data_IF_642510552517
#
_entry.id   IF_642510552517
#
_cell.length_a   1.000
_cell.length_b   1.000
_cell.length_c   1.000
_cell.angle_alpha   90.00
_cell.angle_beta   90.00
_cell.angle_gamma   90.00
#
_symmetry.space_group_name_H-M   'P 1'
#
loop_
_entity.id
_entity.type
_entity.pdbx_description
1 polymer ?
#
# COMPACT_ATOMS: atom_id res chain seq x y z
N UNK A 1 -13.49 -5.28 25.75
CA UNK A 1 -13.08 -4.61 26.95
C UNK A 1 -12.68 -5.89 28.10
N UNK A 2 -12.97 -6.91 28.08
CA UNK A 2 -12.51 -7.73 29.18
C UNK A 2 -10.81 -8.00 29.50
N UNK A 3 -10.19 -7.84 28.38
CA UNK A 3 -9.01 -7.90 28.54
C UNK A 3 -8.26 -6.75 29.62
N UNK A 4 -9.01 -5.83 29.61
CA UNK A 4 -8.25 -4.38 30.35
C UNK A 4 -9.07 -4.44 31.94
N UNK A 5 -9.82 -5.82 31.95
CA UNK A 5 -10.17 -5.55 33.73
C UNK A 5 -9.66 -6.80 34.08
N UNK A 6 -9.05 -7.65 33.45
CA UNK A 6 -8.60 -9.03 34.16
C UNK A 6 -7.30 -8.76 34.37
N UNK A 7 -6.12 -7.39 34.03
CA UNK A 7 -5.20 -7.45 33.94
C UNK A 7 -4.45 -6.74 34.56
N UNK A 8 -5.13 -5.39 35.05
CA UNK A 8 -4.59 -4.48 35.78
C UNK A 8 -4.25 -3.35 34.22
N UNK A 9 -4.52 -3.25 33.27
CA UNK A 9 -4.24 -2.76 32.49
C UNK A 9 -4.98 -1.58 32.29
N UNK A 10 -4.04 -0.08 32.15
CA UNK A 10 -4.47 1.27 32.75
C UNK A 10 -4.63 1.50 30.70
N UNK A 11 -5.38 2.89 30.54
CA UNK A 11 -5.46 2.70 29.19
C UNK A 11 -5.44 4.69 29.21
N UNK A 12 -4.31 4.83 28.47
CA UNK A 12 -3.37 6.02 28.51
C UNK A 12 -4.15 6.40 26.90
N UNK A 13 -4.65 8.21 27.27
CA UNK A 13 -5.11 9.04 26.03
C UNK A 13 -3.77 9.89 25.38
N UNK A 14 -3.85 10.19 24.23
CA UNK A 14 -2.80 11.00 23.70
C UNK A 14 -3.37 11.74 22.65
N UNK A 15 -3.21 13.02 22.33
CA UNK A 15 -3.72 13.33 21.10
C UNK A 15 -2.55 13.53 19.93
N UNK A 16 -3.09 12.81 18.78
CA UNK A 16 -1.93 13.05 17.53
C UNK A 16 -2.89 13.30 16.32
N UNK A 17 -2.65 14.35 15.66
CA UNK A 17 -3.44 14.70 14.49
C UNK A 17 -4.61 15.29 15.05
N UNK A 18 -4.70 16.27 15.93
CA UNK A 18 -6.37 16.41 16.21
C UNK A 18 -7.15 15.42 16.75
N UNK A 19 -6.80 14.45 16.78
CA UNK A 19 -7.46 12.80 17.17
C UNK A 19 -6.98 12.32 18.43
N UNK A 20 -7.71 12.18 19.17
CA UNK A 20 -7.09 11.00 20.73
C UNK A 20 -6.82 9.83 20.19
N UNK A 21 -6.28 9.29 20.33
CA UNK A 21 -5.79 7.90 20.71
C UNK A 21 -5.72 7.05 22.08
N UNK A 22 -5.90 5.97 22.35
CA UNK A 22 -6.07 5.23 23.30
C UNK A 22 -5.15 4.35 23.17
N UNK A 23 -4.08 4.14 24.03
CA UNK A 23 -2.77 3.14 24.27
C UNK A 23 -2.96 2.43 25.36
N UNK A 24 -2.88 1.34 25.17
CA UNK A 24 -3.07 0.60 27.00
C UNK A 24 -1.62 0.45 27.21
N UNK A 25 -1.42 0.20 28.50
CA UNK A 25 0.09 0.02 29.46
C UNK A 25 0.45 -1.19 28.91
N UNK A 26 1.77 -1.19 28.35
CA UNK A 26 2.71 -1.86 27.10
C UNK A 26 3.04 -2.81 28.37
N UNK A 27 3.71 -2.45 29.61
CA UNK A 27 4.05 -3.26 30.78
C UNK A 27 3.27 -4.48 31.01
N UNK A 28 1.89 -4.41 31.11
CA UNK A 28 0.85 -5.37 31.76
C UNK A 28 1.14 -6.40 30.40
N UNK A 29 0.81 -6.17 29.36
CA UNK A 29 0.93 -6.95 28.46
C UNK A 29 2.49 -7.52 28.05
N UNK A 30 3.43 -7.02 28.45
CA UNK A 30 4.70 -7.45 28.31
C UNK A 30 4.46 -9.18 29.30
N UNK A 31 3.99 -8.53 30.82
CA UNK A 31 3.85 -9.65 31.08
C UNK A 31 2.64 -10.60 31.31
N UNK A 32 1.79 -10.43 30.24
CA UNK A 32 0.83 -11.32 29.92
C UNK A 32 1.72 -12.67 29.35
N UNK A 33 2.59 -11.87 28.13
CA UNK A 33 3.55 -13.00 26.97
C UNK A 33 4.43 -13.38 28.36
N UNK A 34 4.59 -13.27 29.24
CA UNK A 34 5.98 -14.04 29.97
C UNK A 34 5.23 -14.80 31.30
N UNK A 35 3.81 -15.06 30.80
CA UNK A 35 3.66 -15.44 32.01
C UNK A 35 2.53 -16.74 31.61
N UNK A 36 2.45 -18.14 32.39
CA UNK A 36 1.70 -18.88 31.45
C UNK A 36 0.00 -18.37 31.34
N UNK A 37 -0.30 -18.35 30.21
CA UNK A 37 -1.62 -18.08 29.71
C UNK A 37 -1.94 -18.92 28.60
N UNK A 38 -2.96 -18.76 28.38
CA UNK A 38 -3.85 -19.22 26.72
C UNK A 38 -3.46 -18.77 25.45
N UNK A 39 -3.05 -19.52 24.74
CA UNK A 39 -2.86 -18.73 24.01
C UNK A 39 -3.54 -17.56 23.33
N UNK A 40 -5.28 -17.79 23.34
CA UNK A 40 -5.87 -16.37 23.06
C UNK A 40 -5.60 -15.20 23.77
N UNK A 41 -5.13 -15.72 24.95
CA UNK A 41 -4.68 -14.17 26.21
C UNK A 41 -3.23 -13.58 25.24
N UNK A 42 -2.70 -14.67 24.88
CA UNK A 42 -0.93 -14.12 24.36
C UNK A 42 -1.38 -13.04 23.07
N UNK A 43 -2.46 -14.06 21.87
CA UNK A 43 -2.65 -13.39 21.34
C UNK A 43 -3.04 -11.75 21.07
N UNK A 44 -4.16 -11.65 22.25
CA UNK A 44 -5.00 -10.43 22.50
C UNK A 44 -3.86 -9.29 22.76
N UNK A 45 -2.77 -9.72 23.96
CA UNK A 45 -2.21 -8.82 23.95
C UNK A 45 -0.83 -8.42 23.32
N UNK A 46 -0.29 -9.35 22.28
CA UNK A 46 0.43 -9.40 21.16
C UNK A 46 -0.05 -8.24 19.99
N UNK A 47 -1.44 -7.99 19.90
CA UNK A 47 -2.18 -7.44 19.17
C UNK A 47 -2.42 -5.89 19.44
N UNK A 48 -2.32 -5.80 21.23
CA UNK A 48 -2.18 -4.42 22.21
C UNK A 48 -1.08 -3.73 21.65
N UNK A 49 0.25 -4.83 22.06
CA UNK A 49 1.42 -4.08 21.97
C UNK A 49 1.74 -3.55 20.43
N UNK A 50 1.11 -4.65 19.68
CA UNK A 50 1.67 -4.05 18.17
C UNK A 50 0.74 -2.85 17.39
N UNK A 51 0.08 -2.32 18.00
CA UNK A 51 -0.55 -1.35 17.62
C UNK A 51 0.30 -0.02 17.37
N UNK A 52 -0.50 0.28 15.87
CA UNK A 52 0.69 1.10 15.20
C UNK A 52 0.03 2.44 15.78
N UNK A 53 -0.54 2.66 16.34
CA UNK A 53 -1.43 4.38 16.79
C UNK A 53 -0.59 4.19 18.09
N UNK A 54 0.02 3.34 18.59
CA UNK A 54 0.55 3.55 19.53
C UNK A 54 2.28 3.50 19.50
N UNK A 55 2.74 3.38 18.25
CA UNK A 55 4.01 4.04 18.29
C UNK A 55 4.26 5.11 18.67
N UNK A 56 5.53 5.54 18.91
CA UNK A 56 5.63 6.96 18.99
C UNK A 56 6.11 7.64 17.82
N UNK A 57 5.48 8.75 17.38
CA UNK A 57 5.80 9.44 16.14
C UNK A 57 6.70 9.92 15.96
N UNK A 58 7.07 10.50 17.37
CA UNK A 58 8.78 11.56 17.02
C UNK A 58 9.92 10.74 17.08
N UNK A 59 9.99 8.77 17.15
CA UNK A 59 11.01 7.90 16.55
C UNK A 59 11.51 8.73 15.47
N UNK A 60 12.59 8.69 15.16
CA UNK A 60 13.90 8.23 14.01
C UNK A 60 13.22 7.25 12.95
N UNK A 61 13.52 7.17 11.49
CA UNK A 61 13.37 6.34 10.60
C UNK A 61 13.90 5.34 11.15
N UNK A 62 15.38 4.80 11.30
CA UNK A 62 15.86 4.09 12.13
C UNK A 62 15.42 2.69 13.50
N UNK A 63 15.18 3.99 14.38
CA UNK A 63 14.05 3.34 15.25
C UNK A 63 12.84 2.46 15.02
N UNK A 64 12.34 3.06 13.75
CA UNK A 64 11.11 3.01 13.72
C UNK A 64 11.43 1.42 13.37
N UNK A 65 12.46 1.49 12.64
CA UNK A 65 12.56 -0.75 11.68
C UNK A 65 13.02 -1.21 12.46
N UNK A 66 13.26 -1.15 13.72
CA UNK A 66 13.38 -1.81 15.30
C UNK A 66 12.48 -1.55 15.44
N UNK A 67 11.44 -0.95 15.82
CA UNK A 67 9.95 -1.28 16.15
C UNK A 67 9.23 -2.34 15.37
N UNK A 68 9.04 -1.61 14.05
CA UNK A 68 8.88 -3.20 13.15
C UNK A 68 8.92 -4.41 13.22
N UNK A 69 10.60 -4.87 13.53
CA UNK A 69 11.28 -5.70 13.52
C UNK A 69 11.07 -6.32 14.77
N UNK A 70 10.43 -5.68 16.08
CA UNK A 70 10.31 -6.07 17.28
C UNK A 70 8.64 -6.73 17.21
N UNK A 71 7.80 -5.91 16.59
CA UNK A 71 6.24 -5.78 16.22
C UNK A 71 6.06 -7.66 15.36
N UNK A 72 6.92 -7.81 14.34
CA UNK A 72 6.83 -8.77 13.66
C UNK A 72 7.11 -10.08 15.09
N UNK A 73 8.37 -10.22 15.68
CA UNK A 73 8.66 -11.34 16.49
C UNK A 73 8.03 -11.08 17.13
N UNK A 74 6.96 -10.32 17.91
CA UNK A 74 6.17 -10.57 19.09
C UNK A 74 4.92 -11.37 18.35
N UNK A 75 4.18 -10.80 17.13
CA UNK A 75 3.47 -11.25 16.29
C UNK A 75 3.55 -12.82 16.05
N UNK A 76 5.11 -12.92 15.24
CA UNK A 76 5.35 -13.87 14.81
C UNK A 76 5.35 -15.53 16.20
N UNK A 77 5.12 -15.21 17.84
CA UNK A 77 5.02 -16.17 18.46
C UNK A 77 3.67 -16.55 18.64
N UNK A 78 2.81 -15.66 17.99
CA UNK A 78 1.21 -16.36 18.40
C UNK A 78 0.52 -17.79 17.84
N UNK A 79 0.42 -18.41 18.74
CA UNK A 79 0.12 -19.87 18.48
C UNK A 79 -1.19 -20.21 17.88
N UNK A 80 -1.14 -20.00 16.17
CA UNK A 80 -2.23 -19.45 15.35
C UNK A 80 -3.19 -20.75 15.50
N UNK A 81 -2.39 -22.03 15.11
CA UNK A 81 -4.01 -22.75 15.30
C UNK A 81 -4.75 -22.93 16.71
N UNK A 82 -4.17 -22.64 17.60
CA UNK A 82 -5.22 -22.62 19.00
C UNK A 82 -5.59 -21.93 19.38
N UNK A 83 -6.01 -20.77 17.95
CA UNK A 83 -7.36 -19.45 18.05
C UNK A 83 -8.03 -19.34 17.57
N UNK A 84 -9.34 -18.81 18.12
CA UNK A 84 -10.62 -18.73 17.71
C UNK A 84 -9.97 -18.00 16.40
N UNK A 85 -11.06 -18.41 14.66
CA UNK A 85 -10.51 -17.86 13.45
C UNK A 85 -10.31 -16.73 13.22
N UNK A 86 -11.62 -15.68 14.28
CA UNK A 86 -11.60 -14.21 14.08
C UNK A 86 -10.19 -13.58 14.66
N UNK A 87 -9.62 -13.90 15.61
CA UNK A 87 -8.74 -13.93 16.45
C UNK A 87 -7.13 -13.66 15.26
N UNK A 88 -7.55 -15.29 15.03
CA UNK A 88 -6.46 -15.59 13.79
C UNK A 88 -6.31 -14.91 12.57
N UNK A 89 -7.74 -14.39 12.14
CA UNK A 89 -7.84 -13.01 10.74
C UNK A 89 -6.78 -11.93 11.29
N UNK A 90 -7.33 -11.58 13.10
CA UNK A 90 -6.76 -10.30 13.05
C UNK A 90 -4.82 -9.99 13.69
N UNK A 91 -4.65 -11.34 13.62
CA UNK A 91 -3.03 -11.35 14.02
C UNK A 91 -2.58 -11.55 12.59
N UNK A 92 -3.05 -12.08 11.41
CA UNK A 92 -3.03 -12.42 10.28
C UNK A 92 -3.02 -10.47 9.03
N UNK A 93 -3.92 -9.82 9.64
CA UNK A 93 -3.80 -8.60 8.90
C UNK A 93 -3.07 -8.00 9.87
N UNK A 94 -2.54 -8.08 11.07
CA UNK A 94 -1.53 -6.92 11.28
C UNK A 94 -0.34 -7.53 10.89
N UNK A 95 0.03 -8.62 10.83
CA UNK A 95 1.68 -9.30 10.63
C UNK A 95 1.59 -9.04 8.83
N UNK A 96 0.42 -9.05 8.20
CA UNK A 96 0.25 -8.08 7.26
C UNK A 96 1.20 -6.97 6.36
N UNK A 97 0.05 -6.22 7.56
CA UNK A 97 0.60 -4.73 7.70
C UNK A 97 1.92 -4.10 8.20
N UNK A 98 2.64 -5.13 9.40
CA UNK A 98 3.88 -4.73 9.85
C UNK A 98 4.92 -5.28 8.43
N UNK A 99 4.70 -6.30 7.99
CA UNK A 99 5.59 -6.99 7.11
C UNK A 99 5.74 -6.39 5.62
N UNK A 100 4.33 -5.23 5.43
CA UNK A 100 4.22 -4.21 4.03
C UNK A 100 5.34 -3.03 4.44
N UNK A 101 5.25 -2.35 6.03
CA UNK A 101 5.76 -1.29 6.54
C UNK A 101 7.79 -1.83 6.31
N UNK A 102 7.82 -3.20 6.69
CA UNK A 102 9.30 -3.22 6.78
C UNK A 102 9.69 -3.37 5.28
N UNK A 103 8.77 -4.27 4.34
CA UNK A 103 9.12 -4.23 2.84
C UNK A 103 9.40 -2.67 2.22
N UNK A 104 8.32 -1.79 2.76
CA UNK A 104 8.26 -0.57 2.19
C UNK A 104 9.76 0.37 2.59
N UNK A 105 10.24 -0.20 4.34
CA UNK A 105 10.97 0.79 4.55
C UNK A 105 12.60 0.00 3.39
N UNK A 106 12.62 -1.47 3.74
CA UNK A 106 13.89 -2.26 2.75
C UNK A 106 13.63 -1.48 1.75
N UNK A 107 12.65 -1.31 0.80
CA UNK A 107 13.10 -0.83 -0.28
C UNK A 107 13.63 1.14 -0.58
N UNK A 108 12.59 1.85 0.56
CA UNK A 108 13.57 3.05 0.30
C UNK A 108 14.83 3.53 0.85
N UNK A 109 15.53 1.93 1.59
CA UNK A 109 16.99 2.27 2.11
C UNK A 109 17.55 1.29 0.54
N UNK A 110 17.28 0.83 -0.33
CA UNK A 110 17.88 0.07 -1.21
C UNK A 110 18.58 -1.62 -0.81
N UNK A 111 17.48 -1.81 0.01
CA UNK A 111 17.99 -3.15 0.64
C UNK A 111 16.47 -4.08 -0.47
N UNK A 112 16.93 -5.50 -0.12
CA UNK A 112 15.98 -6.20 -0.27
C UNK A 112 14.83 -6.48 -0.06
N UNK A 113 13.49 -6.08 -0.50
CA UNK A 113 12.46 -5.93 0.40
C UNK A 113 11.55 -6.79 -0.03
N UNK A 114 12.22 -8.38 -0.92
CA UNK A 114 11.23 -9.18 -1.18
C UNK A 114 10.54 -10.02 -0.33
N UNK A 115 11.47 -10.69 0.73
CA UNK A 115 11.22 -11.34 1.94
C UNK A 115 10.25 -11.01 2.32
N UNK A 116 10.11 -10.02 3.02
CA UNK A 116 9.17 -9.01 3.85
C UNK A 116 7.53 -8.85 2.75
N UNK A 117 8.18 -8.31 1.69
CA UNK A 117 6.84 -8.26 0.75
C UNK A 117 5.96 -9.78 0.45
N UNK A 118 6.73 -11.11 0.23
CA UNK A 118 6.62 -11.95 0.00
C UNK A 118 5.53 -12.58 1.02
N UNK A 119 6.04 -12.15 2.79
CA UNK A 119 5.12 -12.43 3.85
C UNK A 119 4.07 -11.80 3.82
N UNK A 120 3.67 -10.09 3.91
CA UNK A 120 2.78 -9.74 3.81
C UNK A 120 1.81 -10.27 2.79
N UNK A 121 1.96 -10.53 1.18
CA UNK A 121 1.18 -11.40 0.60
C UNK A 121 0.45 -12.30 1.40
N UNK A 122 1.32 -13.33 1.65
CA UNK A 122 1.14 -14.54 2.44
C UNK A 122 -0.02 -14.35 3.26
N UNK A 123 0.71 -13.77 4.82
CA UNK A 123 -0.19 -13.32 5.95
C UNK A 123 -1.74 -12.82 5.72
N UNK A 124 -2.41 -11.61 4.76
CA UNK A 124 -2.98 -11.35 3.87
C UNK A 124 -3.99 -12.33 3.44
N UNK A 125 -3.64 -13.36 2.42
CA UNK A 125 -4.18 -14.46 2.26
C UNK A 125 -4.85 -15.00 2.92
N UNK A 126 -4.08 -15.69 3.82
CA UNK A 126 -4.56 -16.38 4.91
C UNK A 126 -5.69 -15.70 5.91
N UNK A 127 -6.55 -14.28 5.44
CA UNK A 127 -7.66 -13.84 6.17
C UNK A 127 -8.85 -14.49 5.72
N UNK A 128 -9.64 -15.15 6.42
CA UNK A 128 -11.01 -15.75 6.03
C UNK A 128 -11.91 -14.28 6.24
N UNK A 129 -12.48 -13.46 5.08
CA UNK A 129 -13.25 -12.45 5.06
C UNK A 129 -14.64 -12.91 5.54
N UNK A 130 -14.76 -14.27 5.57
CA UNK A 130 -16.23 -14.58 6.37
C UNK A 130 -16.47 -14.53 7.61
N UNK A 131 -15.50 -14.26 8.58
CA UNK A 131 -15.49 -14.30 9.72
C UNK A 131 -15.32 -13.34 10.47
N UNK A 132 -14.99 -11.70 9.65
CA UNK A 132 -15.25 -10.39 9.80
C UNK A 132 -16.35 -9.67 11.28
N UNK A 133 -16.06 -9.25 12.08
CA UNK A 133 -17.03 -8.70 12.52
C UNK A 133 -16.59 -7.10 11.99
N UNK A 134 -18.20 -5.93 11.94
CA UNK A 134 -17.90 -4.77 11.22
C UNK A 134 -16.88 -3.67 11.20
N UNK A 135 -15.94 -4.22 12.67
CA UNK A 135 -14.40 -2.94 12.74
C UNK A 135 -13.51 -3.84 12.09
N UNK A 136 -13.34 -5.20 11.81
CA UNK A 136 -12.67 -6.56 11.16
C UNK A 136 -12.08 -5.36 9.83
N UNK A 137 -13.55 -5.32 8.90
CA UNK A 137 -13.31 -5.11 7.59
C UNK A 137 -12.15 -3.17 7.38
N UNK A 138 -12.45 -2.50 8.40
CA UNK A 138 -11.88 -1.83 8.29
C UNK A 138 -10.08 -1.96 8.30
N UNK A 139 -9.79 -2.64 9.23
CA UNK A 139 -8.32 -3.25 9.73
C UNK A 139 -7.76 -3.95 8.52
N UNK A 140 -8.87 -4.83 7.86
CA UNK A 140 -8.12 -5.36 6.51
C UNK A 140 -8.22 -4.58 5.32
N UNK A 141 -8.78 -3.33 5.25
CA UNK A 141 -8.55 -2.64 4.14
C UNK A 141 -7.48 -1.51 4.14
N UNK A 142 -6.83 -1.12 5.73
CA UNK A 142 -5.27 -0.92 5.95
C UNK A 142 -4.60 -1.71 5.44
N UNK A 143 -4.48 -2.86 5.85
CA UNK A 143 -3.74 -3.89 6.17
C UNK A 143 -3.26 -4.29 3.74
N UNK A 144 -4.52 -4.29 3.95
CA UNK A 144 -4.64 -4.62 1.88
C UNK A 144 -4.18 -3.22 1.48
N UNK A 145 -4.50 -1.67 1.49
CA UNK A 145 -3.77 -1.02 0.83
C UNK A 145 -2.28 -0.94 0.79
N UNK A 146 -1.47 -1.45 2.71
CA UNK A 146 -0.43 -1.62 2.31
C UNK A 146 0.26 -2.84 1.87
N UNK A 147 -0.35 -3.99 2.00
CA UNK A 147 0.33 -5.09 1.24
C UNK A 147 0.29 -4.93 -0.39
N UNK A 148 -0.54 -4.31 -0.70
CA UNK A 148 -0.98 -3.86 -2.76
C UNK A 148 0.15 -2.79 -2.46
N UNK A 149 0.95 -1.88 -1.85
CA UNK A 149 1.80 -1.34 -1.90
C UNK A 149 2.95 -1.61 -2.62
N UNK A 150 3.84 -3.11 -1.66
CA UNK A 150 4.67 -3.27 -1.46
C UNK A 150 4.70 -5.34 -2.70
N UNK A 151 3.72 -5.15 -3.35
CA UNK A 151 3.36 -6.38 -4.45
C UNK A 151 4.44 -6.41 -5.33
N UNK A 152 5.08 -5.39 -6.27
CA UNK A 152 5.75 -5.34 -6.92
C UNK A 152 7.03 -5.99 -6.44
N UNK A 153 7.15 -5.61 -5.38
CA UNK A 153 8.78 -6.41 -4.70
C UNK A 153 8.45 -7.20 -4.91
N UNK A 154 7.32 -8.44 -4.65
CA UNK A 154 7.65 -9.89 -4.44
C UNK A 154 8.27 -10.62 -5.58
N UNK A 155 8.22 -10.12 -6.62
CA UNK A 155 8.53 -10.52 -8.34
C UNK A 155 9.76 -10.03 -8.78
N UNK A 156 10.49 -10.45 -9.12
CA UNK A 156 12.03 -10.13 -9.69
C UNK A 156 11.50 -8.98 -11.04
N UNK A 157 12.08 -7.96 -11.11
CA UNK A 157 12.01 -7.01 -12.27
C UNK A 157 11.97 -7.59 -13.59
N UNK A 158 10.85 -7.72 -13.93
CA UNK A 158 11.19 -7.98 -16.02
C UNK A 158 12.55 -7.33 -16.22
N UNK A 159 13.20 -8.09 -16.85
CA UNK A 159 14.45 -7.97 -17.59
C UNK A 159 14.30 -6.77 -18.65
N UNK A 160 14.52 -5.55 -18.74
CA UNK A 160 14.09 -4.82 -19.73
C UNK A 160 15.32 -5.35 -20.52
N UNK A 161 14.46 -5.53 -21.99
CA UNK A 161 15.27 -5.87 -23.59
C UNK A 161 15.69 -4.54 -23.47
N UNK A 162 17.13 -4.63 -24.19
CA UNK A 162 17.65 -3.49 -24.73
C UNK A 162 16.78 -2.96 -25.79
N UNK A 163 16.65 -2.13 -26.29
CA UNK A 163 16.05 -1.63 -27.94
C UNK A 163 14.22 -1.47 -27.57
N UNK A 164 13.85 -1.59 -26.39
CA UNK A 164 12.20 -1.87 -26.19
C UNK A 164 11.86 -0.45 -26.05
N UNK A 165 10.63 0.23 -26.57
CA UNK A 165 9.73 1.23 -27.04
C UNK A 165 9.79 1.93 -25.37
N UNK A 166 8.40 2.75 -25.30
CA UNK A 166 8.43 3.96 -24.08
C UNK A 166 8.47 2.94 -22.95
N UNK A 167 9.53 3.66 -21.99
CA UNK A 167 9.90 2.82 -20.62
C UNK A 167 10.29 3.84 -19.62
N UNK A 168 10.18 3.85 -18.49
CA UNK A 168 10.70 4.55 -17.48
C UNK A 168 12.44 4.21 -17.42
N UNK A 169 12.86 5.03 -16.64
CA UNK A 169 14.10 5.13 -15.99
C UNK A 169 14.28 5.53 -14.88
N UNK A 170 15.01 5.17 -13.83
CA UNK A 170 15.24 5.89 -12.57
C UNK A 170 16.60 6.21 -12.98
N UNK A 171 17.22 7.39 -11.93
CA UNK A 171 18.44 7.68 -11.30
C UNK A 171 18.33 8.66 -9.99
N UNK A 172 19.48 8.86 -9.26
CA UNK A 172 19.75 9.46 -8.07
C UNK A 172 19.26 11.02 -8.59
N UNK A 173 18.68 11.47 -7.59
CA UNK A 173 18.44 13.40 -8.19
C UNK A 173 19.55 13.79 -7.02
N UNK A 174 18.63 14.99 -6.02
CA UNK A 174 19.19 15.40 -5.10
C UNK A 174 19.39 14.33 -3.80
N UNK A 175 19.90 14.04 -2.82
CA UNK A 175 19.88 13.23 -1.48
C UNK A 175 18.95 13.01 -1.31
N UNK A 176 18.72 11.54 -1.40
CA UNK A 176 16.91 10.64 -1.03
C UNK A 176 16.37 11.37 -2.04
N UNK A 177 16.32 11.45 -3.22
CA UNK A 177 15.38 11.53 -4.35
C UNK A 177 15.85 10.47 -5.75
N UNK A 178 14.64 10.49 -6.04
CA UNK A 178 14.73 9.75 -6.82
C UNK A 178 14.35 9.97 -8.50
N UNK A 179 14.50 10.63 -9.28
CA UNK A 179 14.38 10.96 -10.81
C UNK A 179 13.87 10.01 -11.68
N UNK A 180 12.75 10.08 -12.32
CA UNK A 180 12.12 9.14 -13.04
C UNK A 180 11.88 9.57 -14.47
N UNK A 181 12.62 9.51 -15.56
CA UNK A 181 13.15 10.07 -16.89
C UNK A 181 12.20 9.05 -17.80
N UNK A 182 11.16 9.22 -18.72
CA UNK A 182 10.68 8.46 -19.68
C UNK A 182 10.92 8.88 -20.80
N UNK A 183 11.67 7.20 -21.51
CA UNK A 183 13.04 7.57 -22.52
C UNK A 183 12.21 6.47 -23.75
N UNK A 184 12.54 6.20 -24.44
CA UNK A 184 12.45 5.23 -26.12
C UNK A 184 13.72 5.19 -26.87
N UNK A 185 13.27 4.40 -28.17
CA UNK A 185 14.60 3.66 -28.60
C UNK A 185 15.10 5.39 -29.31
N UNK A 186 15.04 6.35 -29.09
CA UNK A 186 15.84 7.41 -30.01
C UNK A 186 16.01 8.54 -28.45
N UNK A 187 15.42 8.52 -27.26
CA UNK A 187 15.59 8.73 -26.13
C UNK A 187 16.32 8.23 -25.01
N UNK A 188 17.40 8.76 -24.63
CA UNK A 188 18.54 8.51 -23.66
C UNK A 188 17.61 8.91 -22.42
N UNK A 189 18.60 8.77 -20.86
CA UNK A 189 18.18 9.52 -19.89
C UNK A 189 18.73 11.31 -19.65
N UNK A 190 20.04 11.78 -20.46
CA UNK A 190 19.74 12.74 -20.44
C UNK A 190 19.25 13.57 -22.28
N UNK A 191 18.51 12.78 -22.50
CA UNK A 191 17.90 13.81 -23.87
C UNK A 191 16.24 13.16 -23.40
N UNK A 192 15.79 12.80 -21.82
CA UNK A 192 14.81 12.38 -21.89
C UNK A 192 13.04 12.76 -22.60
N UNK A 193 12.48 12.11 -22.89
CA UNK A 193 11.08 12.85 -23.35
C UNK A 193 10.32 13.85 -22.49
N UNK A 194 10.90 13.12 -21.15
CA UNK A 194 10.37 14.07 -19.86
C UNK A 194 10.73 13.40 -18.64
N UNK A 195 11.46 14.28 -17.72
CA UNK A 195 11.16 13.59 -16.19
C UNK A 195 10.42 13.99 -15.41
N UNK A 196 10.52 13.60 -13.93
CA UNK A 196 10.01 13.88 -13.07
C UNK A 196 10.76 13.37 -11.74
N UNK A 197 10.92 14.36 -10.52
CA UNK A 197 11.82 13.75 -9.39
C UNK A 197 11.01 13.57 -8.14
N UNK A 198 10.64 12.73 -7.08
CA UNK A 198 10.02 12.05 -6.03
C UNK A 198 11.31 11.98 -5.17
N UNK A 199 10.73 12.21 -3.59
CA UNK A 199 11.23 11.63 -2.46
C UNK A 199 10.76 10.09 -2.16
N UNK A 200 9.66 10.05 -3.13
CA UNK A 200 8.69 8.86 -2.62
C UNK A 200 9.43 7.70 -2.90
N UNK A 201 8.97 6.29 -3.21
CA UNK A 201 9.52 5.18 -3.94
C UNK A 201 8.86 4.69 -5.07
N UNK A 202 9.56 4.61 -5.88
CA UNK A 202 8.99 4.65 -7.39
C UNK A 202 9.15 2.90 -7.62
N UNK A 203 7.96 2.69 -7.72
CA UNK A 203 7.62 1.09 -8.43
C UNK A 203 7.66 0.70 -10.23
N UNK A 204 8.95 0.42 -10.10
CA UNK A 204 9.69 0.30 -11.92
C UNK A 204 8.70 -0.99 -12.49
N UNK A 205 8.43 -1.69 -11.52
CA UNK A 205 7.67 -2.94 -11.98
C UNK A 205 6.17 -2.60 -12.64
N UNK A 206 5.70 -1.52 -11.60
CA UNK A 206 3.91 -1.34 -11.96
C UNK A 206 4.00 -0.32 -13.37
N UNK A 207 5.17 -0.16 -14.11
CA UNK A 207 5.14 0.72 -15.34
C UNK A 207 4.24 -0.27 -16.52
N UNK A 208 3.06 0.03 -17.08
CA UNK A 208 2.56 0.17 -17.88
C UNK A 208 2.45 1.15 -18.94
N UNK A 209 2.37 0.30 -20.71
CA UNK A 209 2.07 1.25 -21.93
C UNK A 209 1.01 1.06 -22.15
N UNK A 210 0.43 1.97 -22.93
CA UNK A 210 -0.37 1.76 -24.00
C UNK A 210 0.06 1.39 -24.94
N UNK A 211 -1.01 0.60 -25.86
CA UNK A 211 -0.94 0.24 -27.12
C UNK A 211 -0.55 0.86 -28.34
N UNK A 212 -0.56 2.07 -28.26
CA UNK A 212 -0.32 3.33 -29.10
C UNK A 212 1.01 3.86 -29.06
N UNK A 213 1.82 3.21 -27.72
CA UNK A 213 2.94 3.91 -27.25
C UNK A 213 3.15 5.79 -26.71
N UNK A 214 1.82 6.51 -26.78
CA UNK A 214 1.65 7.70 -26.50
C UNK A 214 1.27 8.08 -24.45
N UNK A 215 1.25 6.87 -23.88
CA UNK A 215 1.07 6.74 -22.58
C UNK A 215 1.83 5.95 -22.04
N UNK A 216 2.00 5.85 -20.36
CA UNK A 216 2.46 5.39 -19.45
C UNK A 216 2.02 5.67 -17.96
N UNK A 217 1.43 4.26 -17.75
CA UNK A 217 1.52 4.83 -15.78
C UNK A 217 2.21 4.17 -15.39
N UNK A 218 2.39 4.54 -13.98
CA UNK A 218 3.25 4.10 -13.02
C UNK A 218 3.08 4.50 -11.50
N UNK A 219 3.39 3.35 -10.72
CA UNK A 219 3.02 4.03 -9.62
C UNK A 219 4.29 4.22 -8.76
N UNK A 220 3.31 5.36 -7.39
CA UNK A 220 4.80 5.99 -7.29
C UNK A 220 4.48 6.29 -5.88
N UNK A 221 4.95 6.15 -4.27
CA UNK A 221 4.51 5.97 -3.03
C UNK A 221 5.30 6.29 -2.26
N UNK A 222 5.03 7.86 -2.06
CA UNK A 222 5.50 8.84 -1.26
C UNK A 222 5.99 8.65 0.15
N UNK A 223 4.39 7.77 0.71
CA UNK A 223 4.55 7.12 1.97
C UNK A 223 4.19 6.36 2.44
N UNK A 224 4.06 5.20 3.02
CA UNK A 224 4.07 3.72 3.55
C UNK A 224 2.88 3.16 3.19
N UNK A 225 1.54 4.23 3.26
CA UNK A 225 0.24 3.48 2.76
C UNK A 225 -0.11 4.80 2.04
N UNK A 226 0.37 5.19 1.34
CA UNK A 226 0.44 6.13 0.43
C UNK A 226 0.45 6.02 -0.83
N UNK A 227 -0.30 5.60 -2.32
CA UNK A 227 0.15 5.34 -3.63
C UNK A 227 -0.74 6.30 -4.46
N UNK A 228 0.73 7.04 -5.49
CA UNK A 228 0.21 7.74 -6.38
C UNK A 228 0.21 6.87 -7.64
N UNK A 229 -0.54 7.25 -8.84
CA UNK A 229 -0.68 7.00 -10.35
C UNK A 229 0.37 8.35 -10.78
N UNK A 230 1.47 7.76 -11.55
CA UNK A 230 2.12 8.98 -12.55
C UNK A 230 1.54 8.31 -13.81
N UNK A 231 0.87 9.56 -14.57
CA UNK A 231 0.29 9.21 -16.02
C UNK A 231 1.86 10.15 -16.93
N UNK A 232 2.62 9.61 -17.63
CA UNK A 232 3.04 10.33 -18.21
C UNK A 232 2.34 10.03 -19.78
N UNK A 233 1.92 11.11 -20.18
CA UNK A 233 0.98 11.24 -22.19
C UNK A 233 1.62 12.44 -22.54
N UNK A 234 1.06 12.11 -23.60
CA UNK A 234 1.29 12.93 -24.52
C UNK A 234 -0.02 14.38 -25.00
N UNK A 235 0.05 15.57 -24.64
CA UNK A 235 -0.40 16.47 -25.04
C UNK A 235 -0.31 17.48 -25.94
N UNK A 236 -1.03 18.34 -26.78
CA UNK A 236 -0.27 19.11 -27.65
C UNK A 236 0.42 18.66 -28.19
N UNK A 237 1.53 17.08 -28.63
CA UNK A 237 2.79 17.02 -29.36
C UNK A 237 3.99 16.93 -28.12
N UNK A 238 3.54 17.34 -26.84
CA UNK A 238 4.55 17.61 -25.93
C UNK A 238 4.01 16.12 -24.89
N UNK A 239 5.07 15.62 -24.16
CA UNK A 239 5.18 14.86 -22.96
C UNK A 239 5.28 15.43 -21.41
N UNK A 240 3.94 14.86 -21.21
CA UNK A 240 3.91 15.73 -19.64
C UNK A 240 3.80 14.29 -18.67
N UNK A 241 3.98 14.70 -17.48
CA UNK A 241 3.73 13.85 -16.10
C UNK A 241 2.57 14.74 -15.36
N UNK A 242 1.72 13.67 -15.27
CA UNK A 242 0.56 14.31 -14.14
C UNK A 242 0.13 13.30 -12.74
N UNK A 243 0.28 13.80 -11.82
CA UNK A 243 0.18 12.88 -10.71
C UNK A 243 -1.48 13.05 -10.23
N UNK A 244 -1.88 11.69 -9.75
CA UNK A 244 -3.41 11.47 -9.78
C UNK A 244 -2.98 10.97 -8.39
N UNK A 245 -3.68 11.24 -7.32
CA UNK A 245 -3.73 10.83 -5.71
C UNK A 245 -5.03 10.25 -5.89
N UNK A 246 -4.29 9.38 -4.17
CA UNK A 246 -5.96 8.48 -3.97
C UNK A 246 -7.01 9.08 -3.56
N UNK A 247 -6.97 10.62 -2.92
CA UNK A 247 -8.05 11.74 -2.45
C UNK A 247 -7.44 12.96 -2.58
N UNK A 248 -8.59 13.95 -2.59
CA UNK A 248 -7.83 15.80 -2.88
C UNK A 248 -7.23 16.01 -1.29
N UNK A 249 -8.31 14.66 -0.22
CA UNK A 249 -7.37 15.35 1.09
C UNK A 249 -5.86 15.05 1.49
N UNK A 250 -5.64 15.16 2.82
CA UNK A 250 -4.46 14.52 3.38
C UNK A 250 -3.88 13.92 3.22
N UNK A 251 -2.63 13.17 2.84
CA UNK A 251 -2.46 11.51 2.62
C UNK A 251 -2.55 11.08 4.08
N UNK A 252 -3.35 10.09 4.25
CA UNK A 252 -3.77 9.17 5.33
C UNK A 252 -3.27 7.79 4.73
N UNK A 253 -4.24 6.93 4.29
CA UNK A 253 -4.07 5.83 4.35
C UNK A 253 -4.64 5.53 2.44
N UNK A 254 -4.67 5.46 1.19
CA UNK A 254 -4.89 5.17 0.11
C UNK A 254 -4.24 4.49 -0.80
N UNK A 255 -4.49 4.38 -1.63
CA UNK A 255 -3.97 4.73 -3.34
C UNK A 255 -4.69 4.79 -4.19
N UNK A 256 -4.20 5.35 -5.73
CA UNK A 256 -4.67 5.35 -6.73
C UNK A 256 -3.86 3.87 -7.71
N UNK A 257 -4.36 3.50 -8.38
CA UNK A 257 -3.87 2.56 -9.11
C UNK A 257 -4.05 2.37 -10.66
N UNK A 258 -3.49 2.05 -11.55
CA UNK A 258 -3.39 1.96 -13.25
C UNK A 258 -4.48 0.71 -13.17
N UNK A 259 -5.65 0.91 -14.01
CA UNK A 259 -6.50 -0.69 -13.91
C UNK A 259 -6.99 -0.68 -15.26
N UNK A 260 -6.36 -0.35 -16.23
CA UNK A 260 -6.41 -0.78 -17.66
C UNK A 260 -6.59 0.58 -18.86
N UNK A 261 -6.02 0.18 -19.87
CA UNK A 261 -6.01 0.89 -20.60
C UNK A 261 -7.57 0.83 -21.72
N UNK A 262 -8.22 1.58 -22.32
CA UNK A 262 -9.31 2.01 -23.16
C UNK A 262 -8.77 1.69 -24.39
N UNK A 263 -9.09 0.47 -24.98
CA UNK A 263 -8.41 0.35 -26.64
C UNK A 263 -9.20 1.90 -27.75
N UNK A 264 -8.23 2.26 -28.49
CA UNK A 264 -9.18 3.16 -29.09
C UNK A 264 -9.25 4.54 -28.86
N UNK A 265 -9.33 5.04 -27.41
CA UNK A 265 -10.07 5.61 -26.45
C UNK A 265 -8.36 6.96 -26.04
N UNK A 266 -8.76 7.75 -25.80
CA UNK A 266 -7.68 8.68 -24.70
C UNK A 266 -8.30 8.49 -23.89
N UNK A 267 -8.23 7.19 -23.14
CA UNK A 267 -8.83 6.90 -21.70
C UNK A 267 -8.30 6.09 -20.87
N UNK A 268 -8.31 6.16 -19.99
CA UNK A 268 -7.37 5.51 -18.74
C UNK A 268 -8.70 4.65 -17.52
N UNK A 269 -8.49 3.28 -16.87
CA UNK A 269 -8.93 2.78 -16.09
C UNK A 269 -8.19 3.30 -14.55
N UNK A 270 -9.10 4.04 -13.63
CA UNK A 270 -8.08 4.13 -12.55
C UNK A 270 -9.24 3.81 -11.48
N UNK A 271 -8.17 2.83 -10.39
CA UNK A 271 -8.98 2.46 -9.12
C UNK A 271 -8.54 3.10 -7.86
N UNK A 272 -9.25 3.88 -7.14
CA UNK A 272 -9.18 4.76 -6.08
C UNK A 272 -9.36 4.36 -4.73
N UNK A 273 -8.66 4.29 -3.95
CA UNK A 273 -9.73 4.12 -2.44
C UNK A 273 -8.44 4.92 -1.57
N UNK A 274 -9.50 5.31 -0.88
CA UNK A 274 -8.77 6.39 0.48
C UNK A 274 -9.53 6.66 1.80
N UNK A 275 -8.76 6.49 2.33
CA UNK A 275 -9.99 6.41 4.03
C UNK A 275 -9.51 8.09 4.34
N UNK A 276 -10.98 8.36 4.46
CA UNK A 276 -11.52 9.64 4.34
C UNK A 276 -12.63 9.68 5.66
N UNK A 277 -11.72 10.99 6.36
CA UNK A 277 -12.55 11.00 7.17
C UNK A 277 -12.92 9.49 8.51
N UNK A 278 -11.82 8.59 8.65
CA UNK A 278 -11.95 7.28 8.90
C UNK A 278 -12.94 6.35 8.70
N UNK A 279 -13.70 6.69 7.38
CA UNK A 279 -14.18 5.88 6.63
C UNK A 279 -13.79 5.12 5.29
N UNK A 280 -13.13 3.98 4.12
CA UNK A 280 -12.54 4.32 3.17
C UNK A 280 -13.63 4.13 2.18
N UNK A 281 -13.28 5.46 1.19
CA UNK A 281 -13.96 5.62 -0.05
C UNK A 281 -13.38 4.85 -1.13
N UNK A 282 -14.12 4.50 -2.09
CA UNK A 282 -13.34 3.75 -2.89
C UNK A 282 -14.22 4.04 -4.46
N UNK A 283 -13.44 4.40 -5.31
CA UNK A 283 -13.84 4.93 -6.73
C UNK A 283 -13.01 3.70 -7.89
N UNK A 284 -13.91 3.28 -8.69
CA UNK A 284 -13.83 3.19 -9.91
C UNK A 284 -13.37 4.09 -11.26
N UNK A 285 -12.92 4.80 -11.64
CA UNK A 285 -13.16 5.69 -12.96
C UNK A 285 -12.22 5.51 -13.93
N UNK A 286 -13.12 5.94 -14.75
CA UNK A 286 -13.21 6.48 -16.34
C UNK A 286 -11.82 8.11 -16.65
N UNK A 287 -10.97 8.09 -17.19
CA UNK A 287 -10.23 9.29 -16.89
C UNK A 287 -9.61 9.07 -18.07
N UNK A 288 -10.21 10.86 -18.47
CA UNK A 288 -9.60 10.96 -19.90
C UNK A 288 -8.24 11.46 -19.90
N UNK A 289 -7.31 11.15 -20.54
CA UNK A 289 -5.79 10.89 -20.42
C UNK A 289 -5.31 12.30 -20.78
N UNK A 290 -6.08 13.57 -21.90
CA UNK A 290 -5.61 14.75 -22.08
C UNK A 290 -6.30 16.19 -21.24
N UNK A 291 -7.35 15.77 -20.56
CA UNK A 291 -7.87 17.07 -19.54
C UNK A 291 -8.07 16.22 -18.26
N UNK A 292 -7.81 15.13 -17.79
CA UNK A 292 -7.35 14.44 -16.68
C UNK A 292 -8.89 14.39 -15.89
N UNK A 293 -9.99 14.71 -16.56
CA UNK A 293 -11.31 14.88 -16.05
C UNK A 293 -11.59 13.00 -16.11
N UNK A 294 -13.02 12.98 -15.15
CA UNK A 294 -13.08 11.76 -15.06
C UNK A 294 -14.52 11.66 -15.50
N UNK A 295 -14.60 11.16 -16.45
CA UNK A 295 -15.57 11.15 -17.79
C UNK A 295 -16.31 9.79 -17.13
N UNK A 296 -16.69 9.19 -15.85
CA UNK A 296 -17.39 8.03 -15.84
C UNK A 296 -17.08 7.48 -14.37
N UNK A 297 -17.42 7.44 -13.22
CA UNK A 297 -17.22 6.38 -12.18
C UNK A 297 -18.09 5.37 -11.17
N UNK A 298 -18.22 5.00 -10.71
CA UNK A 298 -19.13 3.98 -9.87
C UNK A 298 -17.89 3.37 -8.68
N UNK A 299 -19.07 2.80 -7.52
CA UNK A 299 -18.37 2.23 -6.18
C UNK A 299 -17.65 0.90 -6.60
N UNK A 300 -18.17 0.33 -7.35
CA UNK A 300 -17.81 -0.78 -8.05
C UNK A 300 -17.41 -1.16 -9.08
N UNK A 301 -16.40 -2.09 -9.73
CA UNK A 301 -15.88 -2.04 -11.18
C UNK A 301 -16.70 -2.90 -11.97
N UNK A 302 -17.63 -3.49 -11.53
CA UNK A 302 -18.56 -4.54 -12.44
C UNK A 302 -20.23 -3.18 -12.83
N UNK A 303 -20.65 -2.35 -12.16
CA UNK A 303 -21.05 -1.10 -12.48
C UNK A 303 -21.13 0.04 -13.74
N UNK A 304 -19.54 -0.40 -14.03
CA UNK A 304 -18.79 0.33 -15.17
C UNK A 304 -18.61 -0.45 -16.39
N UNK A 305 -19.51 -0.34 -17.54
CA UNK A 305 -18.93 -1.13 -18.59
C UNK A 305 -17.59 -1.31 -19.18
N UNK A 306 -17.11 -0.04 -18.98
CA UNK A 306 -15.48 0.40 -19.41
C UNK A 306 -14.30 -0.84 -18.92
N UNK A 307 -14.74 -0.70 -17.21
CA UNK A 307 -14.31 -1.01 -16.03
C UNK A 307 -14.32 -2.97 -16.38
N UNK A 308 -15.26 -3.64 -16.58
CA UNK A 308 -15.85 -5.21 -16.78
C UNK A 308 -14.69 -5.53 -18.26
N UNK A 309 -14.81 -4.55 -19.54
CA UNK A 309 -14.80 -4.75 -20.45
C UNK A 309 -13.31 -4.87 -20.58
N UNK A 310 -12.26 -4.05 -20.12
CA UNK A 310 -10.68 -3.32 -20.48
C UNK A 310 -10.05 -2.99 -19.19
N UNK A 311 -10.51 -3.88 -17.64
CA UNK A 311 -9.43 -3.99 -16.55
C UNK A 311 -8.28 -4.94 -17.01
N UNK A 312 -7.05 -4.67 -16.79
CA UNK A 312 -6.15 -5.18 -16.83
C UNK A 312 -5.83 -6.76 -16.07
N UNK A 313 -5.62 -7.46 -16.90
CA UNK A 313 -5.64 -8.88 -15.93
C UNK A 313 -4.81 -9.03 -15.01
N UNK A 314 -3.29 -8.57 -14.92
CA UNK A 314 -2.72 -8.25 -14.22
C UNK A 314 -3.21 -7.69 -12.76
N UNK A 315 -3.39 -6.49 -12.86
CA UNK A 315 -4.15 -5.85 -12.03
C UNK A 315 -5.51 -6.41 -11.51
N UNK A 316 -6.20 -7.21 -12.27
CA UNK A 316 -7.12 -8.03 -11.85
C UNK A 316 -6.63 -8.75 -10.82
N UNK A 317 -5.81 -9.26 -11.16
CA UNK A 317 -5.05 -10.69 -10.80
C UNK A 317 -4.75 -10.88 -9.32
N UNK A 318 -3.97 -9.27 -9.07
CA UNK A 318 -2.56 -9.03 -8.12
C UNK A 318 -3.55 -8.09 -7.54
N UNK A 319 -4.35 -7.17 -7.59
CA UNK A 319 -5.37 -6.63 -6.78
C UNK A 319 -5.73 -7.33 -5.26
N UNK A 320 -5.13 -6.80 -3.77
CA UNK A 320 -5.40 -7.55 -2.70
C UNK A 320 -6.64 -7.14 -1.96
N UNK A 321 -7.21 -5.35 -2.60
CA UNK A 321 -7.92 -5.10 -1.78
C UNK A 321 -9.56 -6.41 -1.76
N UNK A 322 -10.68 -5.69 -0.76
CA UNK A 322 -11.98 -6.38 -0.93
C UNK A 322 -12.54 -5.73 -2.08
N UNK A 323 -12.88 -6.62 -2.61
CA UNK A 323 -14.33 -6.52 -3.84
C UNK A 323 -15.27 -6.98 -3.74
#
# INVERSE_FOLDING_TARGET
MDVVANYGVTIKSYERDGRVQLCYDGEAFRRVLAMPSTARQRADAALALTRAACIDPALRADQRDDVDLWRADVLDKADLPNLPEYVRNRVHMRRAAVWASIAFERARKQQSPQEAAIRALAELADVNPREFAEQDAVTYNDAAVRVGGVRWAADPLPASAPGAGLRVVTTAGQAGETCVALVDAKHDVPHALVSKCTYGLVWQASASVNAAGTALALAVQPMDAWREMWLFHQSGGLWRVDVLPPAASDPDVGYAEFAGWVPGKASVLVAREARVDGRFQRRFEVVNMTTLEVERWAEQPASLTMFYRWQDAAWKRDTVSLR
#
